data_IF_782798550990
#
_entry.id   IF_782798550990
#
_cell.length_a   1.000
_cell.length_b   1.000
_cell.length_c   1.000
_cell.angle_alpha   90.00
_cell.angle_beta   90.00
_cell.angle_gamma   90.00
#
_symmetry.space_group_name_H-M   'P 1'
#
loop_
_entity.id
_entity.type
_entity.pdbx_description
1 polymer ?
#
# COMPACT_ATOMS: atom_id res chain seq x y z
N UNK A 1 17.13 -18.48 -34.78
CA UNK A 1 18.38 -18.55 -33.91
C UNK A 1 17.56 -17.11 -32.91
N UNK A 2 16.21 -17.47 -32.42
CA UNK A 2 16.32 -15.90 -31.56
C UNK A 2 17.16 -15.51 -30.55
N UNK A 3 17.98 -14.86 -30.60
CA UNK A 3 18.34 -14.09 -29.03
C UNK A 3 17.08 -13.87 -28.28
N UNK A 4 16.92 -15.19 -27.35
CA UNK A 4 16.18 -14.49 -26.38
C UNK A 4 16.45 -13.20 -25.27
N UNK A 5 16.75 -12.40 -25.62
CA UNK A 5 17.03 -10.64 -25.26
C UNK A 5 16.41 -11.18 -23.77
N UNK A 6 17.29 -11.54 -22.91
CA UNK A 6 17.48 -11.35 -21.57
C UNK A 6 16.85 -9.75 -20.84
N UNK A 7 15.84 -9.55 -21.21
CA UNK A 7 15.04 -8.70 -20.71
C UNK A 7 15.63 -8.51 -18.93
N UNK A 8 16.54 -8.02 -18.81
CA UNK A 8 17.56 -7.77 -17.76
C UNK A 8 16.13 -7.17 -16.71
N UNK A 9 15.58 -8.21 -16.35
CA UNK A 9 14.09 -7.74 -15.69
C UNK A 9 14.25 -6.80 -14.82
N UNK A 10 13.45 -5.62 -15.08
CA UNK A 10 13.92 -3.74 -14.63
C UNK A 10 13.21 -4.64 -13.25
N UNK A 11 13.85 -3.99 -11.83
CA UNK A 11 13.40 -4.56 -10.23
C UNK A 11 11.73 -3.86 -10.45
N UNK A 12 10.63 -4.87 -9.91
CA UNK A 12 9.65 -4.24 -9.60
C UNK A 12 9.35 -4.13 -8.79
N UNK A 13 8.51 -3.17 -7.85
CA UNK A 13 8.36 -2.67 -6.25
C UNK A 13 6.77 -2.74 -6.02
N UNK A 14 6.39 -3.44 -4.77
CA UNK A 14 5.62 -3.76 -4.50
C UNK A 14 5.38 -2.36 -3.01
N UNK A 15 4.17 -1.66 -3.11
CA UNK A 15 3.63 -0.69 -1.71
C UNK A 15 3.28 -1.72 -0.71
N UNK A 16 4.60 -1.61 0.45
CA UNK A 16 4.16 -2.37 1.99
C UNK A 16 3.43 -1.70 2.53
N UNK A 17 3.40 -0.67 3.49
CA UNK A 17 2.65 0.58 3.63
C UNK A 17 2.81 2.05 3.17
N UNK A 18 1.68 2.72 3.19
CA UNK A 18 2.25 4.10 2.77
C UNK A 18 0.71 5.08 3.69
N UNK A 19 1.70 5.83 4.69
CA UNK A 19 0.91 6.18 5.67
C UNK A 19 1.50 8.27 5.55
N UNK A 20 0.33 8.73 6.30
CA UNK A 20 0.00 10.42 5.89
C UNK A 20 -0.27 10.47 6.90
N UNK A 21 0.04 12.22 6.82
CA UNK A 21 -0.80 12.74 8.13
C UNK A 21 0.20 12.31 9.76
N UNK A 22 -0.99 12.20 10.79
CA UNK A 22 -0.74 11.98 11.75
C UNK A 22 0.61 10.56 11.93
N UNK A 23 0.06 9.90 11.07
CA UNK A 23 0.88 8.23 11.34
C UNK A 23 2.31 8.41 10.50
N UNK A 24 2.13 9.38 9.25
CA UNK A 24 3.54 9.59 9.01
C UNK A 24 4.58 10.64 9.82
N UNK A 25 3.88 11.28 10.36
CA UNK A 25 4.56 12.46 11.48
C UNK A 25 5.53 11.63 12.59
N UNK A 26 4.47 10.62 13.11
CA UNK A 26 5.13 9.62 14.18
C UNK A 26 6.51 8.98 13.65
N UNK A 27 6.34 8.52 12.06
CA UNK A 27 7.66 7.84 11.25
C UNK A 27 8.48 8.54 10.96
N UNK A 28 8.11 10.40 10.44
CA UNK A 28 9.43 11.26 10.25
C UNK A 28 10.05 11.71 11.45
N UNK A 29 9.35 11.75 12.39
CA UNK A 29 10.00 11.88 13.77
C UNK A 29 10.96 10.63 14.30
N UNK A 30 10.49 9.29 13.79
CA UNK A 30 11.71 8.30 14.57
C UNK A 30 12.69 8.81 13.15
N UNK A 31 12.64 8.73 12.16
CA UNK A 31 13.66 9.17 11.40
C UNK A 31 14.51 10.40 11.76
N UNK A 32 14.31 11.35 11.70
CA UNK A 32 14.58 12.72 12.81
C UNK A 32 15.67 11.76 14.13
N UNK A 33 14.98 11.12 14.89
CA UNK A 33 15.76 10.65 15.95
C UNK A 33 16.68 9.70 15.93
N UNK A 34 16.42 8.56 14.98
CA UNK A 34 16.87 7.18 15.22
C UNK A 34 17.18 6.93 13.69
N UNK A 35 17.20 7.90 12.54
CA UNK A 35 17.27 7.17 10.91
C UNK A 35 16.50 6.97 10.28
N UNK A 36 17.13 6.84 8.73
CA UNK A 36 15.74 6.20 8.22
C UNK A 36 15.91 4.53 8.01
N UNK A 37 17.32 3.90 8.55
CA UNK A 37 17.05 2.37 8.91
C UNK A 37 16.06 2.25 9.86
N UNK A 38 16.21 2.96 10.99
CA UNK A 38 15.15 2.55 12.24
C UNK A 38 14.17 2.37 11.64
N UNK A 39 13.63 3.28 11.15
CA UNK A 39 12.17 3.73 10.44
C UNK A 39 11.62 2.41 9.49
N UNK A 40 12.71 2.02 8.56
CA UNK A 40 12.40 0.86 7.59
C UNK A 40 12.14 -0.34 8.12
N UNK A 41 13.22 -0.55 9.69
CA UNK A 41 12.99 -1.41 10.85
C UNK A 41 11.81 -1.85 11.34
N UNK A 42 11.20 -0.44 11.41
CA UNK A 42 9.75 -0.45 12.12
C UNK A 42 8.90 -1.20 11.06
N UNK A 43 8.64 0.12 10.22
CA UNK A 43 7.59 -0.32 9.05
C UNK A 43 7.54 -1.66 8.34
N UNK A 44 8.85 -2.52 8.42
CA UNK A 44 8.69 -3.75 8.00
C UNK A 44 8.19 -4.77 8.69
N UNK A 45 7.38 -4.54 9.95
CA UNK A 45 6.65 -5.26 10.73
C UNK A 45 4.77 -5.67 10.29
N UNK A 46 4.18 -4.40 9.14
CA UNK A 46 3.77 -4.80 8.54
C UNK A 46 3.63 -5.14 7.09
N UNK A 47 4.96 -6.01 6.89
CA UNK A 47 4.66 -7.07 6.07
C UNK A 47 4.51 -7.99 5.99
N UNK A 48 3.35 -8.75 5.80
CA UNK A 48 3.14 -9.97 6.21
C UNK A 48 3.22 -10.86 5.40
N UNK A 49 4.47 -10.56 3.72
CA UNK A 49 4.80 -11.87 3.13
C UNK A 49 3.92 -11.47 2.31
N UNK A 50 3.13 -13.14 1.63
CA UNK A 50 2.68 -12.93 0.26
C UNK A 50 1.17 -12.71 0.71
N UNK A 51 0.58 -12.22 1.40
CA UNK A 51 -0.59 -11.40 1.56
C UNK A 51 -0.33 -10.23 1.26
N UNK A 52 0.86 -9.41 2.05
CA UNK A 52 1.33 -8.16 1.41
C UNK A 52 1.17 -8.21 0.03
N UNK A 53 1.91 -9.12 -0.80
CA UNK A 53 2.33 -9.23 -1.98
C UNK A 53 1.23 -9.28 -2.78
N UNK A 54 -0.03 -10.24 -2.90
CA UNK A 54 -1.33 -10.29 -3.08
C UNK A 54 -2.35 -8.98 -3.07
N UNK A 55 -2.15 -8.72 -1.75
CA UNK A 55 -2.97 -7.13 -1.57
C UNK A 55 -2.57 -6.25 -2.45
N UNK A 56 -1.03 -5.99 -2.64
CA UNK A 56 -0.71 -5.09 -3.68
C UNK A 56 -0.82 -5.16 -5.13
N UNK A 57 -0.67 -6.10 -5.39
CA UNK A 57 -1.30 -7.40 -7.01
C UNK A 57 -2.71 -6.61 -7.17
N UNK A 58 -3.71 -7.16 -6.34
CA UNK A 58 -4.73 -6.79 -6.52
C UNK A 58 -5.12 -5.74 -6.17
N UNK A 59 -4.53 -4.51 -6.00
CA UNK A 59 -4.96 -3.15 -5.84
C UNK A 59 -3.76 -2.12 -6.96
N UNK A 60 -3.13 -2.81 -7.51
CA UNK A 60 -2.67 -2.25 -8.15
C UNK A 60 -0.90 -1.71 -7.90
N UNK A 61 -0.95 -1.43 -6.79
CA UNK A 61 0.52 -0.97 -6.15
C UNK A 61 1.34 -1.36 -6.27
N UNK A 62 1.84 -1.45 -7.67
CA UNK A 62 2.84 -2.35 -8.10
C UNK A 62 3.76 -0.96 -9.26
N UNK A 63 5.04 -0.94 -8.74
CA UNK A 63 5.51 -0.09 -9.62
C UNK A 63 7.02 -0.55 -10.33
N UNK A 64 7.46 -0.15 -11.88
CA UNK A 64 8.29 -0.47 -12.33
C UNK A 64 9.90 0.54 -11.65
N UNK A 65 9.64 1.31 -10.55
CA UNK A 65 10.51 1.89 -10.49
C UNK A 65 10.25 2.49 -8.69
N UNK A 66 11.26 3.31 -7.93
CA UNK A 66 10.92 3.52 -6.68
C UNK A 66 9.89 4.84 -6.91
N UNK A 67 8.36 5.15 -6.36
CA UNK A 67 7.72 6.28 -7.09
C UNK A 67 8.41 7.19 -6.07
N UNK A 68 8.45 8.37 -6.45
CA UNK A 68 9.33 9.46 -5.71
C UNK A 68 9.12 10.56 -7.06
N UNK A 69 8.67 11.48 -5.99
CA UNK A 69 8.47 13.14 -6.47
C UNK A 69 9.99 13.98 -6.76
N UNK A 70 10.00 14.78 -7.24
CA UNK A 70 10.95 15.88 -6.77
C UNK A 70 11.67 16.50 -5.37
N UNK A 71 10.21 16.34 -4.42
CA UNK A 71 10.73 16.90 -3.20
C UNK A 71 11.08 15.85 -2.07
N UNK A 72 10.90 14.23 -2.98
CA UNK A 72 11.28 13.10 -2.23
C UNK A 72 12.31 12.68 -1.80
N UNK A 73 12.70 11.92 -0.41
CA UNK A 73 13.25 11.44 -0.13
C UNK A 73 13.52 9.99 -0.32
N UNK A 74 14.67 9.32 -0.92
CA UNK A 74 14.62 7.99 -1.37
C UNK A 74 15.85 7.30 -0.73
N UNK A 75 15.35 6.20 0.12
CA UNK A 75 16.51 5.57 1.33
C UNK A 75 16.48 3.97 0.68
N UNK A 76 17.42 3.53 -0.09
CA UNK A 76 18.08 2.08 0.23
C UNK A 76 19.30 1.37 0.41
N UNK A 77 19.04 0.55 0.97
CA UNK A 77 19.57 -0.35 1.98
C UNK A 77 20.43 -1.85 0.93
N UNK A 78 21.61 -1.61 0.79
CA UNK A 78 22.11 -2.42 -0.05
C UNK A 78 22.31 -3.92 0.15
N UNK A 79 21.76 -4.41 1.90
CA UNK A 79 21.49 -5.37 1.99
C UNK A 79 20.22 -5.81 2.25
N UNK A 80 18.92 -4.90 1.74
CA UNK A 80 17.57 -4.99 1.82
C UNK A 80 16.68 -5.12 1.01
N UNK A 81 15.75 -5.92 1.01
CA UNK A 81 14.78 -5.47 -0.38
C UNK A 81 14.07 -4.08 0.26
N UNK A 82 14.27 -3.51 1.20
CA UNK A 82 13.36 -2.78 1.62
C UNK A 82 13.61 -0.71 0.64
N UNK A 83 13.00 -0.47 0.24
CA UNK A 83 12.64 0.91 -0.22
C UNK A 83 12.30 2.06 0.42
N UNK A 84 12.65 3.14 1.45
CA UNK A 84 11.42 3.81 1.75
C UNK A 84 11.89 5.61 1.14
N UNK A 85 10.59 5.43 0.85
CA UNK A 85 10.02 7.31 0.15
C UNK A 85 9.73 7.77 1.13
N UNK A 86 9.95 9.34 1.13
CA UNK A 86 9.25 10.24 2.43
C UNK A 86 9.16 11.67 1.87
N UNK A 87 8.43 12.42 2.08
CA UNK A 87 8.58 13.47 1.84
C UNK A 87 7.62 14.30 3.41
N UNK A 88 8.59 14.84 3.73
CA UNK A 88 8.52 16.21 5.29
C UNK A 88 7.59 17.08 5.15
N UNK A 89 7.34 17.63 3.80
CA UNK A 89 6.46 18.40 3.30
C UNK A 89 5.28 18.08 3.02
N UNK A 90 5.07 16.64 2.48
CA UNK A 90 3.98 16.50 2.27
C UNK A 90 3.51 15.58 3.39
N UNK A 91 3.82 15.46 4.28
CA UNK A 91 3.69 14.63 5.25
C UNK A 91 3.37 12.80 4.88
N UNK A 92 4.14 12.30 4.61
CA UNK A 92 3.96 10.97 3.95
C UNK A 92 5.74 10.03 4.07
N UNK A 93 5.04 8.83 4.46
CA UNK A 93 5.67 7.56 4.36
C UNK A 93 5.51 6.69 3.48
N UNK A 94 6.42 6.41 2.47
CA UNK A 94 6.06 4.80 2.25
C UNK A 94 6.91 3.35 2.16
N UNK A 95 7.21 2.71 2.93
CA UNK A 95 7.96 1.29 2.55
C UNK A 95 7.46 0.68 1.21
N UNK A 96 8.41 0.56 0.27
CA UNK A 96 8.52 -0.41 -0.63
C UNK A 96 9.38 -1.66 -0.66
N UNK A 97 8.60 -2.89 -0.94
CA UNK A 97 9.35 -4.31 -1.17
C UNK A 97 9.69 -4.32 -2.79
N UNK A 98 10.68 -4.66 -2.65
CA UNK A 98 11.79 -5.30 -4.57
C UNK A 98 11.27 -6.59 -4.71
N UNK A 99 9.88 -6.83 -5.38
CA UNK A 99 9.05 -7.73 -5.99
C UNK A 99 9.84 -8.66 -7.57
N UNK A 100 10.31 -9.59 -7.18
CA UNK A 100 11.13 -10.31 -8.62
C UNK A 100 10.02 -10.22 -9.51
N UNK A 101 10.71 -9.83 -11.05
CA UNK A 101 9.69 -10.58 -12.04
C UNK A 101 9.89 -12.17 -11.99
N UNK A 102 9.01 -12.73 -11.39
CA UNK A 102 9.10 -14.21 -11.51
C UNK A 102 7.97 -13.97 -12.66
N UNK A 103 8.67 -14.70 -13.60
CA UNK A 103 7.94 -15.12 -14.90
C UNK A 103 6.57 -15.97 -14.28
N UNK A 104 5.39 -14.99 -14.45
CA UNK A 104 3.84 -15.75 -14.50
C UNK A 104 4.17 -16.99 -13.76
N UNK A 105 4.22 -17.72 -12.93
CA UNK A 105 3.47 -19.32 -13.16
C UNK A 105 2.53 -19.42 -13.72
N UNK A 106 2.66 -20.28 -15.29
CA UNK A 106 1.85 -20.55 -16.01
C UNK A 106 0.79 -21.24 -15.48
N UNK A 107 -0.37 -20.26 -14.89
CA UNK A 107 -1.60 -20.76 -14.68
C UNK A 107 -2.30 -21.47 -15.76
N UNK A 108 -1.94 -22.55 -15.94
CA UNK A 108 -2.52 -23.54 -16.95
C UNK A 108 -3.99 -23.42 -16.11
N UNK A 109 -4.95 -22.52 -16.93
CA UNK A 109 -6.08 -22.78 -16.57
C UNK A 109 -6.87 -23.81 -16.02
N UNK A 110 -7.00 -24.44 -14.88
CA UNK A 110 -7.45 -25.41 -14.62
C UNK A 110 -8.73 -25.14 -15.20
N UNK A 111 -9.68 -25.62 -15.34
CA UNK A 111 -10.79 -25.79 -15.35
C UNK A 111 -11.22 -25.88 -14.33
N UNK A 112 -12.37 -24.97 -13.90
CA UNK A 112 -12.87 -24.84 -12.59
C UNK A 112 -14.57 -25.91 -12.70
N UNK A 113 -14.13 -26.97 -12.58
CA UNK A 113 -15.41 -27.87 -12.65
C UNK A 113 -15.97 -27.10 -11.97
N UNK A 114 -17.23 -26.90 -12.30
CA UNK A 114 -18.23 -26.33 -11.90
C UNK A 114 -19.34 -27.42 -10.71
N UNK A 115 -18.84 -27.26 -9.31
CA UNK A 115 -19.48 -27.95 -8.15
C UNK A 115 -20.71 -27.28 -7.63
N UNK A 116 -21.73 -27.03 -8.47
CA UNK A 116 -22.98 -26.93 -8.04
C UNK A 116 -23.32 -27.29 -6.64
N UNK A 117 -22.96 -26.21 -5.77
CA UNK A 117 -23.71 -26.50 -4.08
C UNK A 117 -24.79 -25.48 -3.71
N UNK A 118 -26.05 -25.95 -3.06
CA UNK A 118 -26.93 -25.25 -3.07
C UNK A 118 -27.20 -23.85 -2.32
N UNK A 119 -27.72 -22.80 -2.52
CA UNK A 119 -28.17 -21.94 -1.88
C UNK A 119 -28.36 -22.29 -0.07
N UNK A 120 -27.62 -21.30 0.48
CA UNK A 120 -28.30 -20.78 2.16
C UNK A 120 -27.03 -19.61 2.47
N UNK A 121 -27.49 -18.42 2.52
CA UNK A 121 -28.22 -17.98 3.56
C UNK A 121 -27.21 -16.77 2.79
N UNK A 122 -28.39 -15.17 2.48
CA UNK A 122 -28.04 -14.24 2.28
C UNK A 122 -27.65 -13.59 3.29
N UNK A 123 -27.21 -12.91 3.74
CA UNK A 123 -27.44 -11.43 4.86
C UNK A 123 -26.29 -10.11 4.36
N UNK A 124 -26.85 -8.99 3.95
CA UNK A 124 -26.57 -8.33 3.54
C UNK A 124 -25.34 -7.10 4.35
N UNK A 125 -24.35 -7.22 4.05
CA UNK A 125 -22.91 -6.43 4.35
C UNK A 125 -23.50 -4.89 4.34
N UNK A 126 -23.66 -3.84 5.74
CA UNK A 126 -24.08 -2.59 5.79
C UNK A 126 -23.04 -1.75 4.57
N UNK A 127 -23.60 -0.98 3.94
CA UNK A 127 -23.52 0.53 2.67
C UNK A 127 -23.05 1.09 3.74
N UNK A 128 -21.18 1.62 3.26
CA UNK A 128 -20.42 2.72 4.23
C UNK A 128 -20.26 3.85 3.58
N UNK A 129 -21.09 4.07 1.85
CA UNK A 129 -20.98 5.14 1.27
C UNK A 129 -21.18 6.10 1.81
N UNK A 130 -20.52 7.46 1.67
CA UNK A 130 -21.40 8.27 1.62
C UNK A 130 -21.71 9.32 3.12
N UNK A 131 -20.71 10.24 4.23
CA UNK A 131 -21.33 11.67 4.32
C UNK A 131 -20.31 12.54 4.02
N UNK A 132 -20.40 13.51 3.26
CA UNK A 132 -20.27 14.63 3.27
C UNK A 132 -21.26 15.27 2.80
N UNK A 133 -21.85 16.28 3.57
CA UNK A 133 -22.46 17.62 3.53
C UNK A 133 -22.81 18.29 4.81
N UNK A 134 -22.04 19.73 4.51
CA UNK A 134 -22.69 21.03 5.66
C UNK A 134 -24.18 21.02 5.51
N UNK A 135 -24.67 21.56 6.70
CA UNK A 135 -25.61 22.98 6.55
C UNK A 135 -25.81 23.53 7.90
N UNK A 136 -25.46 24.93 7.78
CA UNK A 136 -25.68 26.39 8.75
C UNK A 136 -27.21 26.11 9.13
N UNK A 137 -27.04 27.37 10.13
CA UNK A 137 -28.20 28.04 10.14
C UNK A 137 -28.99 27.52 11.41
N UNK A 138 -30.01 28.17 12.28
CA UNK A 138 -29.57 29.52 13.43
C UNK A 138 -31.43 29.96 13.98
N UNK A 139 -30.84 29.84 15.03
CA UNK A 139 -32.12 30.91 15.93
C UNK A 139 -33.42 30.03 16.68
N UNK A 140 -33.38 30.36 17.65
CA UNK A 140 -34.64 30.15 18.38
C UNK A 140 -34.75 29.73 19.73
N UNK A 141 -34.20 30.11 20.70
CA UNK A 141 -35.77 30.82 22.00
C UNK A 141 -36.66 29.62 22.74
N UNK A 142 -37.59 29.53 23.42
CA UNK A 142 -37.34 30.44 24.53
C UNK A 142 -37.85 29.37 25.85
N UNK A 143 -36.97 29.62 26.98
CA UNK A 143 -38.18 29.55 28.76
C UNK A 143 -39.32 29.56 28.60
N UNK A 144 -39.31 28.12 29.81
CA UNK A 144 -40.18 28.39 31.00
C UNK A 144 -40.64 26.60 31.97
N UNK A 145 -40.81 26.52 33.18
CA UNK A 145 -40.70 27.92 34.29
C UNK A 145 -40.10 26.88 35.16
#
# INVERSE_FOLDING_TARGET
MFDKGLRTAEPRWISVVFLQGDEALAVLSTIDLRGAIAAIQHLQQWDYGDETVDAALINGYVYDRIPAGRTDRIIEDDGSPYALTYSKQFGYVSLLRRYPDEPEPNLARTPRVASAQLAQSRQPAANWASTQARSSAKSAQAISL
#
